data_IF_817115311203
#
_entry.id   IF_817115311203
#
_cell.length_a   1.000
_cell.length_b   1.000
_cell.length_c   1.000
_cell.angle_alpha   90.00
_cell.angle_beta   90.00
_cell.angle_gamma   90.00
#
_symmetry.space_group_name_H-M   'P 1'
#
loop_
_entity.id
_entity.type
_entity.pdbx_description
1 polymer ?
#
# COMPACT_ATOMS: atom_id res chain seq x y z
N UNK A 1 -25.02 9.77 -24.45
CA UNK A 1 -25.02 10.85 -23.27
C UNK A 1 -23.64 10.70 -22.59
N UNK A 2 -22.95 11.82 -22.19
CA UNK A 2 -21.78 12.22 -21.61
C UNK A 2 -21.55 11.19 -20.50
N UNK A 3 -20.06 10.35 -20.39
CA UNK A 3 -20.03 9.61 -18.91
C UNK A 3 -19.69 10.66 -17.90
N UNK A 4 -20.58 10.46 -16.78
CA UNK A 4 -20.16 10.75 -15.33
C UNK A 4 -18.72 10.85 -15.28
N UNK A 5 -18.09 11.69 -14.58
CA UNK A 5 -16.78 11.83 -13.70
C UNK A 5 -17.27 11.18 -12.57
N UNK A 6 -15.89 10.17 -12.72
CA UNK A 6 -15.87 9.51 -11.47
C UNK A 6 -14.46 9.69 -10.47
N UNK A 7 -14.36 9.68 -9.43
CA UNK A 7 -13.38 9.81 -7.92
C UNK A 7 -13.56 8.28 -7.45
N UNK A 8 -12.57 7.53 -7.44
CA UNK A 8 -12.35 6.44 -6.66
C UNK A 8 -11.44 6.42 -5.40
N UNK A 9 -12.39 6.29 -4.02
CA UNK A 9 -12.38 7.11 -2.79
C UNK A 9 -11.76 5.45 -1.94
N UNK A 10 -11.01 5.44 -1.83
CA UNK A 10 -10.21 4.12 -0.99
C UNK A 10 -11.05 4.04 0.09
N UNK A 11 -11.30 2.36 0.33
CA UNK A 11 -11.76 2.00 1.59
C UNK A 11 -10.16 1.24 2.20
N UNK A 12 -9.52 1.50 3.53
CA UNK A 12 -8.78 1.19 3.79
C UNK A 12 -8.89 0.37 4.75
N UNK A 13 -7.60 0.43 6.05
CA UNK A 13 -7.57 0.14 7.25
C UNK A 13 -7.71 0.99 8.51
N UNK A 14 -8.48 0.82 10.06
CA UNK A 14 -8.26 1.29 11.24
C UNK A 14 -8.61 2.44 11.16
N UNK A 15 -8.25 3.65 11.69
CA UNK A 15 -8.33 4.84 12.01
C UNK A 15 -9.16 5.69 10.52
N UNK A 16 -8.17 5.65 8.90
CA UNK A 16 -8.77 6.10 8.27
C UNK A 16 -9.81 5.55 6.99
N UNK A 17 -10.11 4.10 7.77
CA UNK A 17 -11.24 3.56 7.60
C UNK A 17 -12.39 3.96 8.48
N UNK A 18 -12.27 4.07 9.71
CA UNK A 18 -13.17 4.22 10.76
C UNK A 18 -13.76 5.97 10.22
N UNK A 19 -12.54 6.87 10.08
CA UNK A 19 -13.04 8.71 9.61
C UNK A 19 -13.82 8.17 8.42
N UNK A 20 -13.71 7.33 7.38
CA UNK A 20 -14.49 7.28 5.90
C UNK A 20 -15.85 6.89 6.26
N UNK A 21 -16.10 6.11 7.07
CA UNK A 21 -17.70 5.63 7.44
C UNK A 21 -18.38 6.81 7.89
N UNK A 22 -17.76 8.18 8.52
CA UNK A 22 -18.79 9.09 8.83
C UNK A 22 -18.12 10.12 7.46
N UNK A 23 -17.20 10.75 6.58
CA UNK A 23 -17.03 11.65 6.03
C UNK A 23 -17.81 11.43 4.67
N UNK A 24 -17.14 10.14 3.97
CA UNK A 24 -17.58 9.26 2.64
C UNK A 24 -19.11 9.71 1.89
N UNK A 25 -20.00 9.99 3.30
CA UNK A 25 -21.76 9.81 3.10
C UNK A 25 -21.66 11.68 2.64
N UNK A 26 -20.84 12.70 3.01
CA UNK A 26 -20.80 13.86 2.85
C UNK A 26 -20.29 13.96 1.55
N UNK A 27 -19.27 14.01 1.55
CA UNK A 27 -18.52 14.14 0.21
C UNK A 27 -19.93 13.48 -1.23
N UNK A 28 -20.03 12.01 -0.66
CA UNK A 28 -21.11 12.28 -1.77
C UNK A 28 -22.40 12.69 -2.17
N UNK A 29 -23.00 13.48 -1.07
CA UNK A 29 -23.75 14.86 -1.07
C UNK A 29 -23.67 15.58 -1.56
N UNK A 30 -22.54 16.15 -1.69
CA UNK A 30 -21.69 17.58 -2.07
C UNK A 30 -21.39 17.12 -3.16
N UNK A 31 -21.14 16.25 -3.82
CA UNK A 31 -20.34 15.28 -5.35
C UNK A 31 -21.63 15.23 -6.03
N UNK A 32 -22.94 14.94 -5.50
CA UNK A 32 -23.73 15.03 -6.38
C UNK A 32 -24.94 16.15 -7.34
N UNK A 33 -24.37 17.21 -6.94
CA UNK A 33 -24.87 18.69 -7.53
C UNK A 33 -23.87 18.60 -8.54
N UNK A 34 -22.59 18.34 -8.87
CA UNK A 34 -21.72 18.39 -10.00
C UNK A 34 -21.73 16.91 -10.79
N UNK A 35 -22.79 16.18 -10.59
CA UNK A 35 -22.63 14.80 -11.33
C UNK A 35 -21.35 14.01 -11.40
N UNK A 36 -20.37 14.07 -10.39
CA UNK A 36 -19.47 13.51 -10.35
C UNK A 36 -19.98 12.05 -9.22
N UNK A 37 -19.77 10.77 -9.61
CA UNK A 37 -19.92 9.86 -8.88
C UNK A 37 -18.49 9.30 -8.05
N UNK A 38 -19.21 8.98 -7.07
CA UNK A 38 -17.69 8.09 -6.14
C UNK A 38 -17.98 6.58 -5.94
N UNK A 39 -17.00 6.19 -6.53
CA UNK A 39 -16.58 4.56 -6.19
C UNK A 39 -16.00 4.67 -5.00
N UNK A 40 -16.02 3.03 -4.24
CA UNK A 40 -15.22 3.04 -3.18
C UNK A 40 -14.31 1.36 -3.13
N UNK A 41 -13.59 1.38 -3.84
CA UNK A 41 -12.46 0.34 -4.06
C UNK A 41 -12.25 -0.18 -2.51
N UNK A 42 -11.90 -1.00 -2.46
CA UNK A 42 -11.72 -2.04 -0.58
C UNK A 42 -10.30 -2.37 -1.43
N UNK A 43 -8.72 -1.74 -0.69
CA UNK A 43 -7.51 -2.17 -0.63
C UNK A 43 -7.39 -2.47 1.13
N UNK A 44 -8.00 -2.47 1.96
CA UNK A 44 -7.79 -2.84 2.97
C UNK A 44 -6.81 -4.29 3.32
N UNK A 45 -6.30 -4.59 4.04
CA UNK A 45 -5.44 -5.83 4.65
C UNK A 45 -6.34 -6.94 4.45
N UNK A 46 -7.63 -7.05 5.25
CA UNK A 46 -8.57 -7.89 4.63
C UNK A 46 -8.99 -8.08 3.30
N UNK A 47 -9.25 -7.03 2.55
CA UNK A 47 -9.55 -7.37 0.87
C UNK A 47 -8.69 -7.49 0.19
N UNK A 48 -7.81 -7.17 0.32
CA UNK A 48 -6.31 -7.97 -0.10
C UNK A 48 -6.04 -9.28 -0.22
N UNK A 49 -6.27 -9.54 1.09
CA UNK A 49 -6.34 -11.39 1.61
C UNK A 49 -7.33 -12.22 0.63
N UNK A 50 -8.46 -11.25 0.84
CA UNK A 50 -9.65 -12.14 0.01
C UNK A 50 -9.57 -12.45 -1.20
N UNK A 51 -9.39 -11.16 -2.10
CA UNK A 51 -8.87 -10.68 -3.24
C UNK A 51 -7.75 -11.62 -3.96
N UNK A 52 -6.68 -12.11 -3.20
CA UNK A 52 -5.61 -13.18 -3.56
C UNK A 52 -5.95 -15.13 -3.53
N UNK A 53 -6.95 -15.08 -2.89
CA UNK A 53 -7.30 -16.31 -2.49
C UNK A 53 -9.12 -16.73 -2.72
N UNK A 54 -9.40 -16.09 -3.93
CA UNK A 54 -10.85 -17.03 -4.40
C UNK A 54 -10.82 -18.15 -4.26
N UNK A 55 -10.13 -19.04 -4.76
CA UNK A 55 -10.31 -20.62 -4.73
C UNK A 55 -10.67 -20.97 -3.40
N UNK A 56 -9.87 -20.01 -2.53
CA UNK A 56 -10.60 -20.73 -1.11
C UNK A 56 -12.16 -20.43 -0.84
N UNK A 57 -12.39 -19.43 -1.64
CA UNK A 57 -14.06 -18.95 -0.81
C UNK A 57 -15.12 -19.24 -1.58
N UNK A 58 -16.38 -19.08 -1.04
CA UNK A 58 -17.56 -19.33 -1.44
C UNK A 58 -17.76 -18.29 -2.42
N UNK A 59 -18.99 -18.24 -3.15
CA UNK A 59 -19.17 -17.53 -4.50
C UNK A 59 -19.97 -16.21 -3.56
N UNK A 60 -19.91 -16.37 -2.49
CA UNK A 60 -20.94 -15.01 -1.70
C UNK A 60 -20.19 -14.35 -0.93
N UNK A 61 -18.66 -14.78 -1.11
CA UNK A 61 -17.43 -14.38 -0.12
C UNK A 61 -16.60 -13.78 -0.82
N UNK A 62 -16.70 -14.26 -2.41
CA UNK A 62 -15.63 -13.38 -3.35
C UNK A 62 -15.64 -12.06 -3.44
N UNK A 63 -14.51 -11.30 -3.40
CA UNK A 63 -14.61 -10.13 -4.10
C UNK A 63 -13.56 -9.52 -4.90
N UNK A 64 -13.75 -8.71 -5.59
CA UNK A 64 -12.74 -8.00 -6.77
C UNK A 64 -11.16 -7.67 -6.24
N UNK A 65 -10.31 -8.01 -6.81
CA UNK A 65 -9.19 -7.54 -6.75
C UNK A 65 -8.96 -5.66 -7.01
N UNK A 66 -9.44 -5.72 -6.17
CA UNK A 66 -9.60 -3.71 -6.44
C UNK A 66 -8.31 -3.02 -6.35
N UNK A 67 -7.29 -3.32 -6.02
CA UNK A 67 -5.66 -3.24 -6.32
C UNK A 67 -4.98 -3.24 -7.69
N UNK A 68 -5.50 -4.01 -7.96
CA UNK A 68 -5.38 -4.91 -9.50
C UNK A 68 -6.24 -3.79 -9.98
N UNK A 69 -7.07 -3.68 -10.07
CA UNK A 69 -8.21 -2.77 -11.19
C UNK A 69 -7.90 -1.01 -10.99
N UNK A 70 -7.33 -0.85 -9.36
CA UNK A 70 -6.82 0.43 -9.29
C UNK A 70 -5.37 0.76 -10.40
N UNK A 71 -4.60 -0.24 -9.96
CA UNK A 71 -3.25 -0.25 -11.08
C UNK A 71 -3.42 0.17 -12.24
N UNK A 72 -4.60 -0.87 -13.02
CA UNK A 72 -4.64 -0.65 -14.41
C UNK A 72 -5.31 0.78 -14.68
N UNK A 73 -6.24 1.65 -13.44
CA UNK A 73 -6.81 2.01 -13.95
C UNK A 73 -5.80 3.94 -13.99
N UNK A 74 -4.57 3.79 -13.18
CA UNK A 74 -3.68 4.69 -12.80
C UNK A 74 -3.21 4.63 -14.04
N UNK A 75 -3.01 3.80 -14.96
CA UNK A 75 -2.22 3.80 -16.32
C UNK A 75 -3.42 4.27 -17.17
N UNK A 76 -4.45 4.81 -16.61
CA UNK A 76 -5.16 5.56 -17.96
C UNK A 76 -5.59 7.54 -17.40
N UNK A 77 -5.79 8.03 -18.56
CA UNK A 77 -6.20 9.31 -18.26
C UNK A 77 -7.45 9.63 -17.31
N UNK A 78 -8.35 8.95 -17.39
CA UNK A 78 -9.41 9.01 -16.32
C UNK A 78 -9.50 8.62 -14.73
N UNK A 79 -8.13 8.17 -14.42
CA UNK A 79 -7.92 8.08 -13.10
C UNK A 79 -7.89 9.55 -12.50
N UNK A 80 -8.79 9.59 -11.40
CA UNK A 80 -9.26 10.42 -10.13
C UNK A 80 -8.88 9.73 -8.90
N UNK A 81 -8.31 8.78 -8.07
CA UNK A 81 -7.88 8.29 -6.82
C UNK A 81 -7.92 9.30 -6.15
N UNK A 82 -8.54 9.42 -5.23
CA UNK A 82 -8.49 9.65 -3.34
C UNK A 82 -7.85 8.69 -2.90
N UNK A 83 -6.43 8.46 -2.43
CA UNK A 83 -5.37 7.37 -1.53
C UNK A 83 -6.01 7.45 -0.09
N UNK A 84 -5.81 7.07 0.94
CA UNK A 84 -5.91 7.13 2.10
C UNK A 84 -4.88 6.71 2.72
N UNK A 85 -4.59 6.93 3.85
CA UNK A 85 -3.73 5.70 4.60
C UNK A 85 -3.79 4.35 4.38
N UNK A 86 -3.36 3.39 4.70
CA UNK A 86 -3.60 1.72 4.68
C UNK A 86 -2.28 0.75 5.23
N UNK A 87 -2.42 0.11 5.80
CA UNK A 87 -1.26 -0.74 6.70
C UNK A 87 -0.37 -1.57 5.51
N UNK A 88 0.43 -1.07 6.35
CA UNK A 88 2.00 -2.03 5.17
C UNK A 88 2.41 -2.92 5.92
N UNK A 89 1.19 -3.90 5.50
CA UNK A 89 1.18 -5.39 6.81
C UNK A 89 2.70 -6.13 7.21
N UNK A 90 2.95 -6.05 8.51
CA UNK A 90 4.12 -6.96 9.05
C UNK A 90 3.36 -8.69 8.89
N UNK A 91 4.75 -9.02 9.59
CA UNK A 91 3.87 -10.81 8.82
C UNK A 91 2.84 -11.15 10.16
N UNK A 92 3.19 -10.23 12.10
CA UNK A 92 1.92 -10.01 12.90
C UNK A 92 0.81 -9.94 12.39
N UNK A 93 0.84 -8.60 11.83
CA UNK A 93 -0.46 -7.84 11.63
C UNK A 93 -1.32 -9.10 10.45
N UNK A 94 -0.83 -9.59 9.35
CA UNK A 94 -1.02 -10.39 8.46
C UNK A 94 -1.74 -11.73 9.05
N UNK A 95 -0.56 -12.41 10.19
CA UNK A 95 -1.31 -13.39 10.63
C UNK A 95 -2.92 -12.76 11.93
N UNK A 96 -2.53 -12.03 12.32
CA UNK A 96 -3.87 -11.28 13.22
C UNK A 96 -5.14 -11.72 11.82
N UNK A 97 -5.29 -10.77 10.72
CA UNK A 97 -6.05 -10.63 9.63
C UNK A 97 -6.13 -11.95 9.20
N UNK A 98 -5.62 -12.91 9.18
CA UNK A 98 -6.05 -14.36 8.80
C UNK A 98 -6.95 -14.83 9.78
N UNK A 99 -6.25 -14.66 11.08
CA UNK A 99 -7.12 -15.66 12.11
C UNK A 99 -8.68 -14.66 12.54
N UNK A 100 -8.82 -13.40 11.95
CA UNK A 100 -10.00 -12.81 12.26
C UNK A 100 -11.14 -13.11 11.16
N UNK A 101 -10.29 -12.89 10.15
CA UNK A 101 -11.06 -13.34 8.68
C UNK A 101 -11.80 -15.36 8.85
N UNK A 102 -10.63 -15.88 9.41
CA UNK A 102 -10.95 -17.56 9.35
C UNK A 102 -12.20 -17.62 10.85
N UNK A 103 -11.99 -16.89 11.73
CA UNK A 103 -13.08 -16.63 12.86
C UNK A 103 -14.20 -16.07 12.35
N UNK A 104 -14.34 -15.45 10.98
CA UNK A 104 -15.67 -14.77 10.57
C UNK A 104 -16.34 -16.04 9.23
N UNK A 105 -15.44 -16.88 9.20
CA UNK A 105 -15.67 -17.88 8.07
C UNK A 105 -15.59 -18.02 7.04
N UNK A 106 -14.23 -17.44 6.59
CA UNK A 106 -13.67 -17.07 5.80
C UNK A 106 -12.20 -18.13 6.07
N UNK A 107 -12.53 -19.16 4.87
CA UNK A 107 -11.52 -20.04 5.20
C UNK A 107 -10.17 -20.13 4.35
N UNK A 108 -9.70 -18.44 4.58
CA UNK A 108 -8.41 -18.21 3.71
C UNK A 108 -7.17 -19.38 4.84
N UNK A 109 -5.81 -19.61 4.09
CA UNK A 109 -5.32 -20.95 4.29
C UNK A 109 -4.16 -19.40 5.19
N UNK A 110 -3.40 -20.35 6.53
CA UNK A 110 -2.94 -20.10 7.56
C UNK A 110 -1.30 -19.61 6.68
N UNK A 111 -0.47 -18.19 7.14
CA UNK A 111 0.73 -18.38 6.18
C UNK A 111 1.72 -19.21 6.61
N UNK A 112 2.63 -19.39 5.95
CA UNK A 112 3.32 -20.56 6.09
C UNK A 112 4.98 -19.40 5.89
N UNK A 113 5.30 -19.60 7.20
CA UNK A 113 6.42 -18.80 7.46
C UNK A 113 7.75 -19.59 6.87
N UNK A 114 8.06 -20.82 6.71
CA UNK A 114 8.80 -21.06 6.08
C UNK A 114 8.44 -22.79 5.16
N UNK A 115 8.21 -22.61 4.19
CA UNK A 115 7.24 -23.39 3.32
C UNK A 115 8.14 -24.36 2.86
N UNK A 116 7.87 -25.58 3.05
CA UNK A 116 8.36 -26.78 2.80
C UNK A 116 7.82 -27.71 1.41
N UNK A 117 6.59 -27.47 1.11
CA UNK A 117 6.07 -27.76 0.41
C UNK A 117 5.72 -26.64 -1.05
N UNK A 118 5.72 -27.46 -2.23
CA UNK A 118 4.95 -26.69 -3.38
C UNK A 118 3.51 -26.02 -3.52
N UNK A 119 2.76 -26.59 -2.43
CA UNK A 119 0.98 -25.90 -1.63
C UNK A 119 1.47 -24.88 -1.07
N UNK A 120 2.56 -24.79 0.05
CA UNK A 120 3.02 -24.17 1.36
C UNK A 120 3.64 -22.49 0.27
N UNK A 121 4.06 -23.34 -0.29
CA UNK A 121 5.48 -22.06 -1.63
C UNK A 121 4.44 -21.44 -2.33
N UNK A 122 3.54 -21.94 -3.05
CA UNK A 122 2.03 -21.03 -3.63
C UNK A 122 1.31 -20.20 -2.65
N UNK A 123 1.25 -20.62 -1.63
CA UNK A 123 0.18 -19.93 -0.87
C UNK A 123 1.66 -18.49 -0.15
N UNK A 124 2.14 -18.82 0.33
CA UNK A 124 3.19 -17.78 0.89
C UNK A 124 3.27 -17.20 -0.51
N UNK A 125 3.85 -17.34 -1.70
CA UNK A 125 3.72 -16.05 -2.66
C UNK A 125 2.71 -15.24 -2.77
N UNK A 126 1.42 -16.05 -2.40
CA UNK A 126 0.54 -14.83 -2.51
C UNK A 126 -0.10 -14.29 -1.49
N UNK A 127 0.51 -14.47 -0.12
CA UNK A 127 0.45 -13.53 0.95
C UNK A 127 1.89 -12.82 0.76
N UNK A 128 2.90 -13.01 -0.06
CA UNK A 128 3.84 -11.86 -0.41
C UNK A 128 3.19 -10.40 -1.26
N UNK A 129 2.57 -10.61 -1.86
CA UNK A 129 1.61 -9.94 -2.80
C UNK A 129 1.09 -8.92 -1.99
N UNK A 130 0.45 -9.05 -0.28
CA UNK A 130 -0.07 -9.00 0.22
C UNK A 130 0.82 -7.84 1.60
N UNK A 131 2.09 -8.85 1.60
CA UNK A 131 3.15 -8.43 2.67
C UNK A 131 3.69 -6.65 2.26
N UNK A 132 3.88 -6.15 3.40
CA UNK A 132 4.45 -4.82 3.32
C UNK A 132 3.63 -3.99 2.60
N UNK A 133 4.67 -3.12 1.59
CA UNK A 133 4.39 -1.59 0.74
C UNK A 133 3.38 -2.45 -0.52
N UNK A 134 2.51 -3.21 0.05
CA UNK A 134 1.89 -3.75 -1.90
C UNK A 134 1.16 -2.62 -2.66
N UNK A 135 0.53 -1.54 -1.67
CA UNK A 135 -0.37 -0.74 -2.81
C UNK A 135 -0.11 0.09 -3.36
N UNK A 136 1.51 0.83 -2.71
CA UNK A 136 2.12 2.04 -2.89
C UNK A 136 2.56 1.94 -4.38
N UNK A 137 3.77 0.74 -4.66
CA UNK A 137 4.25 0.58 -6.26
C UNK A 137 3.14 0.35 -7.07
N UNK A 138 1.80 0.03 -6.69
CA UNK A 138 1.10 0.01 -8.08
C UNK A 138 0.25 0.97 -8.30
N UNK A 139 -0.10 2.21 -7.48
CA UNK A 139 -0.85 3.28 -7.46
C UNK A 139 0.21 4.16 -7.90
N UNK A 140 1.29 4.39 -7.58
CA UNK A 140 2.72 5.51 -7.94
C UNK A 140 2.98 5.58 -9.30
N UNK A 141 1.76 5.59 -10.26
CA UNK A 141 2.14 5.70 -11.98
C UNK A 141 2.90 6.89 -12.15
N UNK A 142 3.85 7.87 -11.27
CA UNK A 142 3.96 9.14 -11.56
C UNK A 142 5.33 9.85 -10.52
N UNK A 143 5.67 10.79 -10.63
CA UNK A 143 6.10 11.71 -9.52
C UNK A 143 5.36 12.34 -8.05
N UNK A 144 6.29 12.60 -7.25
CA UNK A 144 5.87 13.38 -6.25
C UNK A 144 5.40 14.46 -5.83
N UNK A 145 4.48 15.09 -5.79
CA UNK A 145 4.24 16.97 -5.51
C UNK A 145 3.61 17.02 -3.87
N UNK A 146 4.83 16.80 -2.98
CA UNK A 146 4.49 17.15 -1.50
C UNK A 146 4.95 18.62 -1.05
N UNK A 147 3.92 19.51 -0.65
CA UNK A 147 4.10 20.43 0.25
C UNK A 147 2.76 20.71 1.46
N UNK A 148 3.23 21.50 2.27
CA UNK A 148 2.40 22.00 3.02
C UNK A 148 1.30 23.30 2.80
N UNK A 149 -0.06 22.63 2.90
CA UNK A 149 -0.64 23.73 2.02
C UNK A 149 -0.85 25.38 3.31
N UNK A 150 -0.78 26.30 2.45
CA UNK A 150 -0.71 27.63 2.69
C UNK A 150 -1.71 27.81 3.69
N UNK A 151 -3.16 27.85 3.47
CA UNK A 151 -4.07 27.40 4.86
C UNK A 151 -2.84 26.67 6.36
N UNK A 152 -2.73 25.70 5.81
CA UNK A 152 -2.15 25.01 7.28
C UNK A 152 -0.72 25.07 7.82
N UNK A 153 0.17 26.18 6.91
CA UNK A 153 1.58 27.14 7.76
C UNK A 153 1.08 28.37 8.35
N UNK A 154 -0.14 28.91 7.22
CA UNK A 154 -0.46 30.26 8.72
C UNK A 154 -1.28 29.64 9.70
N UNK A 155 -2.32 28.75 9.73
CA UNK A 155 -2.29 28.14 10.98
C UNK A 155 -1.71 27.55 11.79
N UNK A 156 -0.93 27.21 11.47
CA UNK A 156 0.90 27.23 12.70
C UNK A 156 1.36 27.72 12.66
N UNK A 157 0.89 29.20 11.96
CA UNK A 157 2.09 30.40 12.53
C UNK A 157 1.02 31.14 13.91
N UNK A 158 0.05 31.13 13.68
CA UNK A 158 -0.99 31.79 14.12
C UNK A 158 -1.19 30.67 16.15
N UNK A 159 -0.80 29.33 15.67
CA UNK A 159 -1.53 28.21 16.64
C UNK A 159 0.07 27.83 16.91
N UNK A 160 1.35 27.76 17.25
CA UNK A 160 2.79 27.01 17.21
C UNK A 160 2.51 26.26 18.09
N UNK A 161 3.00 25.07 17.28
CA UNK A 161 2.96 23.63 18.38
C UNK A 161 4.52 23.71 19.03
N UNK A 162 4.36 23.12 20.48
CA UNK A 162 5.66 22.83 20.89
C UNK A 162 6.93 22.59 20.59
N UNK A 163 7.78 23.12 20.63
CA UNK A 163 8.85 22.52 20.23
C UNK A 163 10.27 22.35 21.04
N UNK A 164 10.87 21.24 21.24
CA UNK A 164 11.75 21.20 22.33
C UNK A 164 12.47 21.85 21.85
N UNK A 165 13.31 23.01 23.31
CA UNK A 165 13.99 22.93 23.51
C UNK A 165 16.08 22.32 23.12
N UNK A 166 16.11 22.89 21.83
CA UNK A 166 17.73 22.37 21.97
C UNK A 166 18.59 22.89 23.00
N UNK A 167 19.60 21.93 23.26
CA UNK A 167 20.70 22.35 24.49
C UNK A 167 22.06 22.11 23.22
N UNK A 168 22.66 22.87 24.10
CA UNK A 168 24.28 23.32 23.20
C UNK A 168 25.27 22.28 23.53
N UNK A 169 25.03 21.32 24.14
CA UNK A 169 25.60 20.02 25.06
C UNK A 169 25.01 18.73 24.84
N UNK A 170 24.06 18.90 23.69
CA UNK A 170 23.19 17.57 23.58
C UNK A 170 24.14 16.53 23.06
N UNK A 171 24.21 15.34 23.53
CA UNK A 171 25.05 14.27 23.04
C UNK A 171 24.45 13.25 21.86
N UNK A 172 23.45 13.95 21.40
CA UNK A 172 22.88 12.83 20.50
C UNK A 172 23.12 13.48 18.78
N UNK A 173 23.92 12.15 18.52
CA UNK A 173 24.56 12.22 17.72
C UNK A 173 23.69 11.27 16.15
N UNK A 174 24.21 11.29 15.10
CA UNK A 174 23.90 10.07 14.03
C UNK A 174 24.74 9.36 14.08
N UNK A 175 24.89 7.55 14.00
CA UNK A 175 25.96 6.93 13.70
C UNK A 175 25.42 5.86 12.63
N UNK A 176 26.44 5.66 11.61
CA UNK A 176 25.57 5.14 10.35
C UNK A 176 26.91 4.25 10.29
N UNK A 177 27.32 3.60 9.10
CA UNK A 177 28.85 2.93 8.43
C UNK A 177 29.41 3.56 7.73
N UNK A 178 30.84 3.52 7.70
CA UNK A 178 32.31 4.03 7.44
C UNK A 178 32.15 3.37 5.80
N UNK A 179 31.53 2.11 6.02
CA UNK A 179 31.94 1.48 4.48
C UNK A 179 31.63 -0.29 4.72
N UNK A 180 31.33 -0.41 3.93
CA UNK A 180 30.57 -1.76 3.33
C UNK A 180 29.13 -1.67 3.61
N UNK A 181 28.59 -0.53 3.53
CA UNK A 181 26.76 -0.47 2.80
C UNK A 181 26.63 -0.43 1.83
N UNK A 182 25.58 -0.29 1.72
CA UNK A 182 24.89 0.15 0.05
C UNK A 182 25.66 1.32 -0.20
N UNK A 183 25.64 2.40 0.21
CA UNK A 183 26.63 3.57 -0.42
C UNK A 183 27.80 3.51 -0.54
N UNK A 184 28.41 2.78 0.27
CA UNK A 184 30.43 2.61 0.01
C UNK A 184 30.59 1.24 -0.97
N UNK A 185 29.34 0.67 -1.44
CA UNK A 185 29.72 -0.37 -2.40
C UNK A 185 28.52 -0.32 -3.76
N UNK A 186 28.14 0.73 -3.68
CA UNK A 186 26.64 1.13 -5.07
C UNK A 186 27.77 0.94 -6.61
N UNK A 187 27.15 0.10 -7.00
CA UNK A 187 27.24 0.44 -8.84
C UNK A 187 26.70 0.93 -9.42
N UNK A 188 26.67 1.41 -10.52
CA UNK A 188 25.21 2.11 -11.61
C UNK A 188 25.81 2.08 -13.04
N UNK A 189 24.47 2.14 -14.07
CA UNK A 189 25.46 2.22 -15.14
C UNK A 189 23.44 2.30 -15.71
N UNK A 190 23.91 2.84 -17.05
CA UNK A 190 22.50 3.19 -17.96
C UNK A 190 22.52 2.31 -19.21
N UNK A 191 21.47 1.93 -19.41
CA UNK A 191 20.66 0.50 -19.87
C UNK A 191 20.74 1.50 -21.26
N UNK A 192 21.40 0.97 -22.89
CA UNK A 192 21.32 1.96 -24.05
C UNK A 192 20.47 0.97 -24.40
N UNK A 193 19.65 0.11 -24.54
CA UNK A 193 18.63 -0.94 -25.46
C UNK A 193 18.26 -1.44 -24.21
N UNK A 194 16.57 -1.97 -25.25
CA UNK A 194 15.71 -2.74 -24.37
C UNK A 194 16.55 -4.02 -24.34
N UNK A 195 16.57 -5.01 -23.27
CA UNK A 195 17.34 -6.11 -22.76
C UNK A 195 16.75 -6.82 -21.48
N UNK A 196 17.28 -7.49 -21.61
CA UNK A 196 16.98 -8.77 -20.38
C UNK A 196 17.89 -9.31 -19.66
N UNK A 197 18.45 -9.25 -18.28
CA UNK A 197 19.84 -9.58 -17.70
C UNK A 197 19.07 -10.14 -16.82
N UNK A 198 20.58 -11.28 -16.24
CA UNK A 198 19.89 -11.99 -15.14
C UNK A 198 20.95 -12.17 -13.88
N UNK A 199 20.45 -12.05 -12.41
CA UNK A 199 21.28 -12.14 -11.27
C UNK A 199 22.04 -13.12 -11.33
N UNK A 200 23.29 -13.51 -11.15
CA UNK A 200 23.57 -14.89 -10.96
C UNK A 200 24.78 -14.83 -9.55
N UNK A 201 24.40 -15.59 -8.62
CA UNK A 201 25.40 -15.84 -7.59
C UNK A 201 26.49 -16.66 -8.17
N UNK A 202 27.50 -16.72 -8.22
CA UNK A 202 28.26 -17.83 -8.37
C UNK A 202 29.23 -18.03 -7.07
N UNK A 203 28.96 -19.00 -6.56
CA UNK A 203 29.79 -19.87 -5.50
C UNK A 203 31.51 -19.98 -5.51
N UNK A 204 31.89 -19.90 -4.15
CA UNK A 204 33.39 -20.20 -3.96
C UNK A 204 33.66 -21.63 -4.65
N UNK A 205 32.79 -22.40 -4.15
CA UNK A 205 32.59 -23.70 -4.85
C UNK A 205 32.43 -24.30 -5.99
N UNK A 206 32.38 -23.22 -7.20
CA UNK A 206 32.08 -23.58 -8.19
C UNK A 206 30.11 -23.55 -8.65
N UNK A 207 29.60 -23.47 -8.14
CA UNK A 207 27.71 -23.21 -8.07
C UNK A 207 27.75 -22.25 -8.95
#
# INVERSE_FOLDING_TARGET
>A
MAEKSKIYYTLTDEAPMLATFSFLPIVKAFTRSANIEIEVPDISLSGRILANFPEYLKDDQKIPDALAQLGELAATPEANIIKLPNISASVPQLEAAIAELQKQGYPVPNYPVEPKTDHEKAINTKYARVLGSAVNPVLREGNSDRRAPKAVKNYAKANPHRMGVWASDSKTSVAHMNSGDFYGTENSTTVEKDGKFKIVFYGSDGS
#
